data_IF_784741428009
#
_entry.id   IF_784741428009
#
_cell.length_a   1.000
_cell.length_b   1.000
_cell.length_c   1.000
_cell.angle_alpha   90.00
_cell.angle_beta   90.00
_cell.angle_gamma   90.00
#
_symmetry.space_group_name_H-M   'P 1'
#
loop_
_entity.id
_entity.type
_entity.pdbx_description
1 polymer ?
#
# COMPACT_ATOMS: atom_id res chain seq x y z
N UNK A 1 -23.35 7.24 -12.51
CA UNK A 1 -22.14 6.93 -13.34
C UNK A 1 -21.75 6.08 -11.88
N UNK A 2 -21.51 4.69 -12.39
CA UNK A 2 -19.97 4.17 -11.29
C UNK A 2 -18.29 4.70 -11.59
N UNK A 3 -18.16 4.53 -10.34
CA UNK A 3 -16.64 4.61 -10.08
C UNK A 3 -15.75 3.39 -9.66
N UNK A 4 -15.10 2.68 -10.34
CA UNK A 4 -14.52 1.70 -10.23
C UNK A 4 -13.13 1.00 -9.74
N UNK A 5 -12.86 1.10 -8.48
CA UNK A 5 -11.84 0.71 -8.12
C UNK A 5 -10.89 -0.34 -7.45
N UNK A 6 -11.87 -1.48 -8.22
CA UNK A 6 -11.55 -2.53 -8.12
C UNK A 6 -11.45 -3.56 -9.69
N UNK A 7 -10.87 -4.79 -9.62
CA UNK A 7 -11.18 -5.31 -11.00
C UNK A 7 -12.70 -6.10 -10.88
N UNK A 8 -12.86 -6.62 -9.87
CA UNK A 8 -13.94 -7.46 -9.93
C UNK A 8 -15.78 -6.69 -9.88
N UNK A 9 -16.06 -6.48 -10.57
CA UNK A 9 -17.04 -5.10 -11.35
C UNK A 9 -18.49 -6.07 -10.27
N UNK A 10 -19.30 -4.68 -9.50
CA UNK A 10 -20.59 -5.05 -9.09
C UNK A 10 -21.11 -4.31 -10.43
N UNK A 11 -20.62 -4.18 -11.52
CA UNK A 11 -21.43 -4.76 -13.01
C UNK A 11 -21.72 -5.38 -13.50
N UNK A 12 -21.30 -6.28 -13.10
CA UNK A 12 -21.74 -8.21 -13.38
C UNK A 12 -23.58 -8.04 -12.93
N UNK A 13 -23.83 -7.61 -11.87
CA UNK A 13 -25.11 -7.66 -11.21
C UNK A 13 -25.68 -6.27 -11.92
N UNK A 14 -25.53 -5.40 -13.05
CA UNK A 14 -26.54 -4.51 -13.20
C UNK A 14 -26.22 -4.53 -15.02
N UNK A 15 -26.62 -5.74 -15.40
CA UNK A 15 -26.58 -6.51 -17.04
C UNK A 15 -27.66 -6.21 -17.63
N UNK A 16 -28.97 -5.21 -16.79
CA UNK A 16 -29.77 -4.67 -17.71
C UNK A 16 -29.68 -3.02 -17.94
N UNK A 17 -28.67 -2.41 -16.72
CA UNK A 17 -29.07 -0.93 -17.14
C UNK A 17 -27.59 -0.46 -17.52
N UNK A 18 -27.72 0.82 -18.58
CA UNK A 18 -26.47 1.27 -19.21
C UNK A 18 -25.86 2.37 -18.34
N UNK A 19 -25.49 1.92 -17.63
CA UNK A 19 -24.84 3.06 -16.80
C UNK A 19 -23.61 3.21 -16.85
N UNK A 20 -22.73 4.68 -17.03
CA UNK A 20 -21.37 4.69 -17.91
C UNK A 20 -20.62 4.52 -16.44
N UNK A 21 -19.40 3.37 -16.32
CA UNK A 21 -18.39 3.21 -15.64
C UNK A 21 -17.29 3.66 -15.78
N UNK A 22 -16.40 4.57 -15.03
CA UNK A 22 -15.10 4.58 -14.36
C UNK A 22 -14.13 3.39 -14.07
N UNK A 23 -13.26 3.54 -14.82
CA UNK A 23 -12.49 2.45 -14.18
C UNK A 23 -11.25 3.44 -13.32
N UNK A 24 -10.79 3.27 -12.34
CA UNK A 24 -9.33 3.63 -12.18
C UNK A 24 -8.70 2.68 -11.44
N UNK A 25 -8.24 2.18 -12.47
CA UNK A 25 -6.95 1.32 -12.11
C UNK A 25 -5.81 1.27 -10.91
N UNK A 26 -5.77 0.61 -9.89
CA UNK A 26 -4.90 1.11 -9.03
C UNK A 26 -4.22 0.00 -8.62
N UNK A 27 -3.61 -0.55 -9.83
CA UNK A 27 -2.44 -1.79 -9.84
C UNK A 27 -1.25 -0.90 -11.03
N UNK A 28 -0.23 -1.11 -10.84
CA UNK A 28 0.92 -0.69 -11.71
C UNK A 28 1.11 -1.61 -12.92
N UNK A 29 0.35 -2.74 -12.66
CA UNK A 29 0.65 -4.06 -13.89
C UNK A 29 -0.80 -4.45 -14.35
N UNK A 30 -1.02 -4.03 -15.50
CA UNK A 30 -2.83 -4.36 -15.71
C UNK A 30 -3.20 -5.74 -15.80
N UNK A 31 -4.22 -6.50 -15.54
CA UNK A 31 -5.03 -7.50 -15.46
C UNK A 31 -6.00 -7.32 -16.08
N UNK A 32 -6.31 -8.60 -16.90
CA UNK A 32 -7.48 -8.12 -17.70
C UNK A 32 -9.27 -8.11 -16.90
N UNK A 33 -9.15 -8.39 -16.14
CA UNK A 33 -10.02 -8.84 -15.23
C UNK A 33 -10.56 -6.97 -14.55
N UNK A 34 -9.69 -5.98 -15.51
CA UNK A 34 -10.59 -4.19 -15.66
C UNK A 34 -10.93 -4.46 -16.85
N UNK A 35 -11.15 -4.97 -17.74
CA UNK A 35 -11.90 -4.78 -19.09
C UNK A 35 -13.23 -4.25 -18.63
N UNK A 36 -13.83 -3.83 -19.01
CA UNK A 36 -15.35 -3.61 -18.60
C UNK A 36 -15.64 -3.30 -20.13
N UNK A 37 -17.08 -3.59 -20.53
CA UNK A 37 -17.18 -3.37 -22.03
C UNK A 37 -18.01 -1.98 -22.36
N UNK A 38 -18.56 -1.80 -21.08
CA UNK A 38 -19.46 -0.19 -20.84
C UNK A 38 -18.68 0.46 -20.50
N UNK A 39 -17.22 0.39 -20.22
CA UNK A 39 -16.35 1.57 -19.47
C UNK A 39 -16.42 3.14 -20.49
N UNK A 40 -16.79 3.61 -20.36
CA UNK A 40 -16.75 5.10 -20.95
C UNK A 40 -15.06 6.04 -20.40
N UNK A 41 -14.24 5.52 -19.48
CA UNK A 41 -13.01 5.77 -19.40
C UNK A 41 -12.28 4.67 -18.27
N UNK A 42 -10.63 4.70 -18.48
CA UNK A 42 -10.21 4.39 -17.58
C UNK A 42 -8.99 5.24 -17.62
N UNK A 43 -8.73 5.48 -16.33
CA UNK A 43 -7.28 5.86 -15.36
C UNK A 43 -6.67 4.95 -15.13
N UNK A 44 -5.21 5.36 -15.37
CA UNK A 44 -4.31 4.33 -15.59
C UNK A 44 -3.47 4.95 -14.65
N UNK A 45 -2.22 4.41 -14.55
CA UNK A 45 -0.76 4.44 -13.71
C UNK A 45 0.41 4.86 -14.47
N UNK A 46 0.64 3.89 -15.62
CA UNK A 46 1.35 3.63 -16.29
C UNK A 46 1.42 3.74 -17.61
N UNK A 47 2.31 4.28 -18.64
CA UNK A 47 2.35 4.01 -19.95
C UNK A 47 2.08 2.60 -19.96
N UNK A 48 2.57 1.71 -19.60
CA UNK A 48 2.43 0.42 -19.39
C UNK A 48 1.05 -0.31 -19.84
N UNK A 49 0.36 0.09 -18.87
CA UNK A 49 -0.95 -0.15 -18.35
C UNK A 49 -1.84 0.43 -19.58
N UNK A 50 -1.69 1.57 -19.74
CA UNK A 50 -2.00 2.46 -21.57
C UNK A 50 -2.32 1.11 -22.32
N UNK A 51 -0.55 0.84 -22.81
CA UNK A 51 -0.43 0.51 -24.05
C UNK A 51 -1.02 -1.28 -24.23
N UNK A 52 -1.20 -1.72 -22.87
CA UNK A 52 -1.87 -2.84 -22.59
C UNK A 52 -3.54 -2.88 -22.98
N UNK A 53 -3.97 -1.64 -22.25
CA UNK A 53 -5.73 -1.42 -22.75
C UNK A 53 -5.68 -1.24 -24.32
N UNK A 54 -5.06 -0.53 -25.16
CA UNK A 54 -4.45 -0.30 -26.01
C UNK A 54 -4.70 -1.20 -27.23
N UNK A 55 -4.10 -2.30 -26.82
CA UNK A 55 -3.70 -3.72 -27.40
C UNK A 55 -4.97 -4.48 -27.50
N UNK A 56 -5.73 -4.36 -26.44
CA UNK A 56 -7.02 -4.99 -26.23
C UNK A 56 -8.23 -4.26 -27.26
N UNK A 57 -7.77 -3.66 -27.86
CA UNK A 57 -8.88 -2.46 -28.51
C UNK A 57 -9.70 -1.62 -27.75
N UNK A 58 -9.34 -1.17 -26.60
CA UNK A 58 -10.00 0.07 -26.00
C UNK A 58 -9.53 1.31 -26.55
N UNK A 59 -10.50 2.37 -27.01
CA UNK A 59 -10.28 3.81 -27.80
C UNK A 59 -9.25 4.56 -26.90
N UNK A 60 -8.24 5.16 -27.32
CA UNK A 60 -7.35 6.04 -26.89
C UNK A 60 -7.92 6.96 -26.48
N UNK A 61 -9.06 7.42 -26.47
CA UNK A 61 -9.80 8.61 -26.07
C UNK A 61 -10.43 8.22 -24.58
N UNK A 62 -10.78 6.65 -24.48
CA UNK A 62 -10.78 6.39 -22.88
C UNK A 62 -10.29 6.27 -22.25
N UNK A 63 -9.03 6.09 -22.36
CA UNK A 63 -7.55 6.22 -21.05
C UNK A 63 -7.04 7.69 -21.29
N UNK A 64 -7.10 7.78 -19.72
CA UNK A 64 -5.86 8.83 -19.43
C UNK A 64 -5.05 8.50 -18.37
N UNK A 65 -3.89 8.86 -18.47
CA UNK A 65 -2.60 8.29 -17.54
C UNK A 65 -2.77 9.80 -16.65
N UNK A 66 -3.15 9.43 -15.17
CA UNK A 66 -2.66 9.95 -14.17
C UNK A 66 -2.63 9.68 -12.54
N UNK A 67 -1.86 8.48 -12.76
CA UNK A 67 -1.47 7.84 -11.79
C UNK A 67 -2.81 7.29 -10.63
N UNK A 68 -2.07 6.79 -9.75
CA UNK A 68 -2.88 5.83 -8.98
C UNK A 68 -3.46 6.83 -7.67
N UNK A 69 -4.76 7.45 -7.76
CA UNK A 69 -5.18 8.55 -6.69
C UNK A 69 -4.63 7.72 -4.98
N UNK A 70 -4.12 8.66 -4.30
CA UNK A 70 -4.40 9.25 -2.52
C UNK A 70 -4.94 10.04 -2.16
N UNK A 71 -5.11 9.86 -0.69
CA UNK A 71 -5.37 11.09 -0.27
C UNK A 71 -4.17 12.32 -0.20
N UNK A 72 -4.49 13.57 -0.27
CA UNK A 72 -4.25 14.55 -0.47
C UNK A 72 -3.07 15.07 0.80
N UNK A 73 -3.27 14.27 1.98
CA UNK A 73 -2.92 14.61 2.99
C UNK A 73 -1.48 14.43 2.72
N UNK A 74 -0.65 13.35 1.87
CA UNK A 74 -0.08 12.74 1.68
C UNK A 74 1.24 13.87 1.23
N UNK A 75 0.70 15.02 0.68
CA UNK A 75 1.41 15.83 0.60
C UNK A 75 1.65 16.77 1.80
N UNK A 76 1.18 17.03 2.68
CA UNK A 76 1.98 17.67 4.11
C UNK A 76 2.78 17.27 4.42
N UNK A 77 3.24 17.79 5.06
CA UNK A 77 4.58 17.77 5.81
C UNK A 77 4.47 17.65 7.71
N UNK A 78 4.91 17.21 8.22
CA UNK A 78 4.54 16.64 10.21
C UNK A 78 5.96 17.00 10.71
N UNK A 79 5.94 17.59 11.46
CA UNK A 79 7.18 17.22 12.86
C UNK A 79 7.35 15.55 12.95
N UNK A 80 8.78 15.34 12.30
CA UNK A 80 8.62 13.62 12.88
C UNK A 80 9.39 13.39 13.86
N UNK A 81 10.29 14.27 14.61
CA UNK A 81 10.75 13.95 15.70
C UNK A 81 9.78 14.21 17.09
N UNK A 82 8.44 14.81 16.57
CA UNK A 82 7.47 14.73 18.71
C UNK A 82 6.61 14.00 18.00
N UNK A 83 6.41 13.32 16.42
CA UNK A 83 5.39 11.83 16.30
C UNK A 83 6.46 11.18 16.55
N UNK A 84 7.56 10.65 17.03
CA UNK A 84 8.34 9.49 17.44
C UNK A 84 8.27 10.05 18.76
N UNK A 85 8.36 11.23 19.37
CA UNK A 85 8.14 11.19 21.05
C UNK A 85 6.49 10.69 21.48
N UNK A 86 5.71 10.75 20.89
CA UNK A 86 4.45 10.74 21.18
C UNK A 86 4.07 9.24 20.91
N UNK A 87 4.58 8.72 20.02
CA UNK A 87 4.48 7.07 19.71
C UNK A 87 5.67 5.94 20.50
N UNK A 88 6.14 6.96 21.54
CA UNK A 88 7.55 6.41 22.03
C UNK A 88 8.44 5.75 21.45
N UNK A 89 8.74 6.24 20.53
CA UNK A 89 9.74 5.53 19.17
C UNK A 89 11.26 6.21 19.89
N UNK A 90 12.61 5.92 19.45
CA UNK A 90 14.09 6.50 19.79
C UNK A 90 13.81 7.61 18.55
N UNK A 91 14.43 8.67 18.55
CA UNK A 91 14.50 10.17 18.22
C UNK A 91 16.15 9.39 16.87
N UNK A 92 17.00 9.21 18.09
CA UNK A 92 18.61 8.65 17.25
C UNK A 92 18.52 7.65 16.95
N UNK A 93 17.28 6.86 16.71
CA UNK A 93 17.72 5.10 15.87
C UNK A 93 16.84 5.41 14.55
N UNK A 94 17.34 5.09 13.97
CA UNK A 94 16.76 4.59 12.11
C UNK A 94 15.34 3.57 12.14
N UNK A 95 14.53 4.27 11.36
CA UNK A 95 12.74 3.22 11.61
C UNK A 95 12.68 2.41 10.56
N UNK A 96 12.51 0.92 10.21
CA UNK A 96 12.55 0.15 9.35
C UNK A 96 10.74 0.28 9.68
N UNK A 97 9.75 0.52 8.46
CA UNK A 97 8.64 0.60 8.75
C UNK A 97 8.22 -0.80 7.53
N UNK A 98 7.68 -1.86 8.50
CA UNK A 98 6.77 -3.14 8.12
C UNK A 98 5.51 -3.12 7.63
N UNK A 99 4.83 -3.26 6.25
CA UNK A 99 3.78 -3.24 6.60
C UNK A 99 2.98 -4.30 5.82
N UNK A 100 2.19 -5.21 6.32
CA UNK A 100 2.12 -6.40 5.95
C UNK A 100 0.23 -6.61 5.37
N UNK A 101 0.16 -5.58 4.77
CA UNK A 101 -0.94 -5.00 3.60
C UNK A 101 -2.40 -5.88 4.49
N UNK A 102 -3.04 -5.56 4.01
CA UNK A 102 -4.69 -5.38 4.09
C UNK A 102 -5.40 -7.07 5.11
N UNK A 103 -4.86 -7.62 3.95
CA UNK A 103 -4.88 -9.52 4.67
C UNK A 103 -4.00 -10.62 4.99
N UNK A 104 -2.89 -9.70 5.45
CA UNK A 104 -1.68 -10.30 6.07
C UNK A 104 -0.85 -11.45 4.89
N UNK A 105 -0.04 -11.50 4.98
CA UNK A 105 1.17 -12.76 4.61
C UNK A 105 1.75 -13.44 5.15
N UNK A 106 1.78 -14.98 4.77
CA UNK A 106 2.47 -15.87 4.72
C UNK A 106 4.09 -15.90 5.00
N UNK A 107 4.45 -14.41 5.26
CA UNK A 107 5.39 -14.25 5.26
C UNK A 107 5.84 -13.97 6.94
N UNK A 108 7.06 -14.71 7.45
CA UNK A 108 7.72 -14.60 8.31
C UNK A 108 7.97 -13.38 9.38
N UNK A 109 6.98 -12.52 9.47
CA UNK A 109 7.41 -11.62 10.09
C UNK A 109 8.35 -11.17 11.06
N UNK A 110 7.97 -12.71 12.40
CA UNK A 110 9.06 -12.86 13.45
C UNK A 110 10.47 -12.98 13.02
N UNK A 111 10.71 -13.58 11.89
CA UNK A 111 12.12 -13.96 11.67
C UNK A 111 12.58 -12.61 11.39
N UNK A 112 11.65 -11.80 10.38
CA UNK A 112 12.77 -10.85 9.65
C UNK A 112 13.01 -9.71 10.29
N UNK A 113 11.94 -9.53 11.69
CA UNK A 113 11.69 -8.33 12.67
C UNK A 113 13.54 -8.87 13.94
N UNK A 114 13.40 -9.93 13.95
CA UNK A 114 14.68 -10.49 14.66
C UNK A 114 15.97 -10.07 13.85
N UNK A 115 16.25 -10.71 13.07
CA UNK A 115 16.94 -10.24 11.81
C UNK A 115 17.73 -9.00 11.51
N UNK A 116 16.66 -8.22 11.78
CA UNK A 116 17.11 -6.41 11.72
C UNK A 116 17.44 -5.98 12.33
N UNK A 117 16.80 -6.52 14.08
CA UNK A 117 17.17 -5.86 15.23
C UNK A 117 18.36 -6.40 15.56
N UNK A 118 18.56 -7.43 15.51
CA UNK A 118 19.74 -8.44 15.84
C UNK A 118 21.18 -7.83 14.84
N UNK A 119 20.78 -7.42 13.92
CA UNK A 119 21.94 -6.52 12.97
C UNK A 119 22.40 -5.34 12.94
N UNK A 120 21.77 -4.94 13.37
CA UNK A 120 21.53 -3.08 13.83
C UNK A 120 21.34 -2.74 15.00
N UNK A 121 21.72 -2.15 16.16
CA UNK A 121 21.58 -1.85 17.47
C UNK A 121 20.56 -0.40 17.58
N UNK A 122 21.15 0.01 16.36
CA UNK A 122 20.70 1.54 15.55
C UNK A 122 19.17 1.75 15.24
N UNK A 123 18.50 0.38 14.69
CA UNK A 123 17.65 0.34 14.26
C UNK A 123 16.26 0.25 15.19
N UNK A 124 15.32 0.81 14.89
CA UNK A 124 14.13 0.18 15.54
C UNK A 124 12.64 -0.17 14.10
N UNK A 125 12.03 -0.71 14.80
CA UNK A 125 10.96 -2.02 13.77
C UNK A 125 9.76 -1.24 14.26
N UNK A 126 8.63 -0.53 13.24
CA UNK A 126 7.53 -0.31 13.50
C UNK A 126 6.88 -1.75 12.53
N UNK A 127 6.02 -2.09 13.49
CA UNK A 127 5.28 -3.08 12.25
C UNK A 127 3.57 -2.97 12.19
N UNK A 128 2.53 -2.43 10.99
CA UNK A 128 1.66 -2.57 10.67
C UNK A 128 0.71 -3.61 9.66
N UNK A 129 0.33 -4.55 11.09
CA UNK A 129 -0.73 -5.92 10.52
C UNK A 129 -1.76 -5.21 10.10
N UNK A 130 -2.11 -4.37 10.16
CA UNK A 130 -3.40 -3.70 9.37
C UNK A 130 -4.86 -4.65 10.17
N UNK A 131 -5.30 -5.65 9.16
CA UNK A 131 -6.63 -6.46 9.86
C UNK A 131 -6.18 -7.54 10.44
N UNK A 132 -5.02 -8.49 10.54
CA UNK A 132 -4.43 -9.08 10.77
C UNK A 132 -4.32 -9.33 12.13
N UNK A 133 -5.06 -9.60 12.93
CA UNK A 133 -5.39 -9.68 14.47
C UNK A 133 -4.30 -10.79 14.80
N UNK A 134 -4.34 -11.74 14.50
CA UNK A 134 -3.44 -13.12 14.68
C UNK A 134 -2.79 -12.65 14.60
N UNK A 135 -1.74 -12.02 13.35
CA UNK A 135 -0.76 -11.64 13.56
C UNK A 135 0.25 -10.69 14.61
N UNK A 136 -0.82 -9.80 14.71
CA UNK A 136 -0.96 -8.58 15.26
C UNK A 136 -0.68 -9.06 17.04
N UNK A 137 -1.38 -10.42 17.68
CA UNK A 137 -1.10 -10.98 18.72
C UNK A 137 0.21 -11.63 18.81
N UNK A 138 0.37 -12.60 17.66
CA UNK A 138 1.57 -13.02 18.10
C UNK A 138 2.80 -12.70 18.26
N UNK A 139 2.57 -11.43 17.25
CA UNK A 139 4.07 -10.48 17.17
C UNK A 139 4.08 -9.30 18.13
N UNK A 140 3.37 -9.08 19.14
CA UNK A 140 3.37 -9.05 20.65
C UNK A 140 3.93 -9.65 21.57
N UNK A 141 3.37 -11.13 21.60
CA UNK A 141 4.07 -11.57 22.42
C UNK A 141 5.56 -11.94 22.26
N UNK A 142 5.52 -12.13 20.97
CA UNK A 142 7.42 -12.54 20.55
C UNK A 142 8.40 -11.36 21.33
N UNK A 143 7.72 -10.16 21.15
CA UNK A 143 8.52 -9.06 21.11
C UNK A 143 7.95 -8.18 22.28
N UNK A 144 6.89 -8.65 23.48
CA UNK A 144 6.78 -7.95 24.49
C UNK A 144 7.75 -7.03 25.51
N UNK A 145 8.87 -7.21 25.14
CA UNK A 145 10.10 -7.32 25.94
C UNK A 145 11.12 -6.24 25.17
N UNK A 146 10.98 -5.75 24.06
CA UNK A 146 11.43 -5.27 22.99
C UNK A 146 11.49 -3.73 22.38
N UNK A 147 11.66 -2.89 23.24
CA UNK A 147 11.70 -1.71 23.60
C UNK A 147 11.77 -0.67 21.73
N UNK A 148 11.88 -1.56 20.97
CA UNK A 148 13.03 -1.19 19.77
C UNK A 148 11.83 -2.20 18.51
N UNK A 149 11.06 -2.86 19.03
CA UNK A 149 9.95 -3.02 18.07
C UNK A 149 8.44 -2.62 18.87
N UNK A 150 7.82 -2.10 17.36
CA UNK A 150 6.29 -1.37 17.84
C UNK A 150 5.19 -1.91 17.21
N UNK A 151 4.73 -3.12 17.88
CA UNK A 151 3.41 -3.55 16.81
C UNK A 151 1.90 -2.66 16.78
N UNK A 152 1.75 -3.07 15.89
CA UNK A 152 0.37 -1.76 15.17
C UNK A 152 -0.75 -3.20 14.67
N UNK A 153 -2.07 -2.69 14.86
CA UNK A 153 -3.21 -3.26 14.06
C UNK A 153 -3.32 -1.92 12.94
N UNK A 154 -4.48 -2.27 12.75
CA UNK A 154 -4.87 -1.25 11.32
C UNK A 154 -4.81 -0.08 12.12
N UNK A 155 -4.28 1.03 11.61
CA UNK A 155 -4.14 2.34 11.55
C UNK A 155 -4.74 3.12 10.08
N UNK A 156 -5.25 4.59 10.54
CA UNK A 156 -5.69 5.62 10.03
C UNK A 156 -4.25 6.79 9.39
N UNK A 157 -2.82 6.76 10.35
CA UNK A 157 -1.96 7.65 10.12
C UNK A 157 -1.14 6.58 9.54
N UNK A 158 -1.11 6.48 8.34
CA UNK A 158 -0.48 5.57 7.37
C UNK A 158 0.75 6.63 6.73
N UNK A 159 0.24 7.85 6.46
CA UNK A 159 1.32 9.08 5.99
C UNK A 159 2.12 9.42 7.11
N UNK A 160 1.70 9.29 8.56
CA UNK A 160 2.69 9.86 9.44
C UNK A 160 3.51 9.06 9.96
N UNK A 161 3.38 7.31 9.66
CA UNK A 161 3.79 6.02 9.90
C UNK A 161 5.39 6.24 8.47
N UNK A 162 4.88 6.75 7.18
CA UNK A 162 5.81 6.62 6.38
C UNK A 162 6.41 7.78 6.28
N UNK A 163 6.65 8.90 6.62
CA UNK A 163 7.29 9.98 6.75
C UNK A 163 7.82 9.93 8.02
N UNK A 164 7.70 9.03 9.38
CA UNK A 164 8.37 9.04 10.32
C UNK A 164 9.55 7.37 9.89
N UNK A 165 9.47 7.03 9.46
CA UNK A 165 10.30 5.93 8.99
C UNK A 165 11.59 6.02 7.76
N UNK A 166 12.17 5.60 7.86
CA UNK A 166 13.71 5.60 6.04
C UNK A 166 13.80 4.41 5.67
N UNK A 167 12.69 3.17 5.42
CA UNK A 167 12.96 2.40 4.69
C UNK A 167 11.14 1.78 4.94
N UNK A 168 10.25 1.55 3.95
CA UNK A 168 9.39 1.09 4.02
C UNK A 168 9.83 -0.63 3.10
N UNK A 169 8.99 -1.27 4.08
CA UNK A 169 8.85 -2.83 3.49
C UNK A 169 7.70 -3.39 3.62
N UNK A 170 7.10 -3.44 2.24
CA UNK A 170 5.42 -3.72 1.90
C UNK A 170 5.81 -4.99 0.69
N UNK A 171 4.24 -5.48 0.61
CA UNK A 171 4.01 -6.18 -0.86
C UNK A 171 3.83 -5.14 -1.92
N UNK A 172 4.17 -5.41 -2.94
CA UNK A 172 3.60 -4.41 -4.59
C UNK A 172 2.13 -4.43 -4.30
N UNK A 173 1.68 -3.48 -3.50
CA UNK A 173 0.58 -2.83 -3.61
C UNK A 173 0.03 -1.54 -4.37
N UNK A 174 -0.36 -1.15 -5.12
CA UNK A 174 -0.01 0.05 -6.12
C UNK A 174 -0.62 0.99 -5.14
N UNK A 175 -1.98 1.47 -4.12
CA UNK A 175 -1.77 2.09 -3.58
C UNK A 175 -0.70 2.80 -2.11
N UNK A 176 -0.05 1.65 -1.66
CA UNK A 176 0.43 2.10 -0.77
C UNK A 176 1.84 2.17 -1.54
N UNK A 177 2.28 1.76 -2.79
CA UNK A 177 3.83 1.76 -3.57
C UNK A 177 3.34 3.83 -3.61
N UNK A 178 1.83 3.76 -4.50
CA UNK A 178 1.68 5.88 -4.40
C UNK A 178 2.27 6.49 -3.43
N UNK A 179 1.10 5.87 -2.29
CA UNK A 179 1.56 6.63 -1.03
C UNK A 179 3.06 7.26 -0.35
N UNK A 180 3.72 5.62 -0.44
CA UNK A 180 5.43 5.13 -0.23
C UNK A 180 6.26 6.54 -1.13
N UNK A 181 5.84 6.99 -2.65
CA UNK A 181 6.20 7.54 -3.52
C UNK A 181 6.02 8.96 -2.56
N UNK A 182 4.86 9.61 -2.66
CA UNK A 182 4.47 10.73 -2.55
C UNK A 182 5.12 11.10 -0.91
N UNK A 183 5.21 10.01 0.09
CA UNK A 183 5.75 10.59 1.08
C UNK A 183 7.43 10.40 0.86
N UNK A 184 7.72 10.40 -0.35
CA UNK A 184 9.16 10.12 -0.53
C UNK A 184 10.13 9.27 0.34
N UNK A 185 9.47 7.98 0.72
CA UNK A 185 10.06 6.85 1.29
C UNK A 185 10.88 5.89 0.16
N UNK A 186 12.09 5.40 0.99
CA UNK A 186 12.85 4.00 0.10
C UNK A 186 11.64 2.81 0.59
N UNK A 187 11.81 2.44 -0.67
CA UNK A 187 10.59 1.09 -0.40
C UNK A 187 11.38 -0.33 -0.76
N UNK A 188 11.35 -1.58 -0.02
CA UNK A 188 11.59 -2.86 -0.42
C UNK A 188 10.32 -3.52 -0.53
N UNK A 189 10.41 -3.70 -1.81
CA UNK A 189 8.90 -4.87 -1.88
C UNK A 189 9.41 -6.39 -1.69
N UNK A 190 8.40 -6.97 -1.17
CA UNK A 190 8.74 -8.38 -0.99
C UNK A 190 6.93 -9.10 -1.30
N UNK A 191 7.64 -10.72 -1.65
CA UNK A 191 6.19 -11.55 -2.34
C UNK A 191 5.46 -10.78 -3.37
N UNK A 192 5.93 -10.55 -4.38
CA UNK A 192 4.71 -9.69 -5.74
C UNK A 192 3.54 -10.68 -5.86
N UNK A 193 2.77 -10.15 -5.88
CA UNK A 193 1.76 -11.45 -5.62
C UNK A 193 1.36 -10.94 -7.41
N UNK A 194 1.26 -12.08 -8.04
CA UNK A 194 0.97 -12.42 -9.06
C UNK A 194 -0.41 -11.76 -9.62
N UNK A 195 -0.47 -11.07 -10.46
CA UNK A 195 -1.53 -10.03 -11.04
C UNK A 195 -2.66 -10.72 -12.00
#
# INVERSE_FOLDING_TARGET
>A
IIVSTFPTPAWSLLKDKKIPIVNIITDYHFHKSWLTKDAVRYYVATDETERELLKLNVEKQKVKKFGIPIAEKFDDKMNVEQWLEDNKLFIDKKTVLLSAGAFGVSTDFSKLIGKILLKNKDTQVVVICGKNRELKNELEIDYAKQERAKILGYTENMREWMQAADVLITKAGGVTISEALASNIPLILFNPVPG
#
